data_IF_566570719375
#
_entry.id   IF_566570719375
#
_cell.length_a   1.000
_cell.length_b   1.000
_cell.length_c   1.000
_cell.angle_alpha   90.00
_cell.angle_beta   90.00
_cell.angle_gamma   90.00
#
_symmetry.space_group_name_H-M   'P 1'
#
loop_
_entity.id
_entity.type
_entity.pdbx_description
1 polymer ?
#
# COMPACT_ATOMS: atom_id res chain seq x y z
N UNK A 1 12.82 3.85 -11.60
CA UNK A 1 14.03 2.78 -10.78
C UNK A 1 14.29 1.57 -11.35
N UNK A 2 15.09 0.89 -11.47
CA UNK A 2 15.14 -0.85 -11.67
C UNK A 2 14.95 -1.72 -10.83
N UNK A 3 13.97 -2.66 -11.43
CA UNK A 3 13.29 -3.78 -10.21
C UNK A 3 14.63 -4.24 -9.08
N UNK A 4 14.46 -4.45 -7.77
CA UNK A 4 15.12 -5.04 -7.21
C UNK A 4 14.59 -5.84 -6.17
N UNK A 5 14.82 -6.19 -5.16
CA UNK A 5 14.49 -7.14 -4.18
C UNK A 5 15.80 -6.76 -3.31
N UNK A 6 15.12 -5.91 -2.01
CA UNK A 6 15.74 -5.59 -0.93
C UNK A 6 15.09 -6.13 0.19
N UNK A 7 16.19 -6.05 1.72
CA UNK A 7 15.61 -6.16 3.14
C UNK A 7 14.39 -5.59 3.64
N UNK A 8 13.68 -6.08 4.20
CA UNK A 8 12.44 -5.66 3.86
C UNK A 8 12.78 -4.19 4.75
N UNK A 9 13.39 -4.22 5.81
CA UNK A 9 13.51 -2.52 6.21
C UNK A 9 14.15 -1.52 5.57
N UNK A 10 14.99 -2.07 4.02
CA UNK A 10 15.64 -1.00 3.72
C UNK A 10 14.70 -0.38 2.41
N UNK A 11 13.60 -1.49 2.09
CA UNK A 11 12.29 -0.94 1.63
C UNK A 11 12.24 -0.14 1.94
N UNK A 12 11.32 0.15 3.33
CA UNK A 12 10.91 1.03 3.70
C UNK A 12 11.73 2.35 3.48
N UNK A 13 12.97 1.88 4.48
CA UNK A 13 13.72 3.22 4.20
C UNK A 13 14.15 4.11 3.33
N UNK A 14 13.96 3.29 2.04
CA UNK A 14 13.84 4.15 0.62
C UNK A 14 13.19 4.69 0.09
N UNK A 15 11.67 4.07 0.32
CA UNK A 15 10.63 4.80 0.25
C UNK A 15 10.25 6.20 1.28
N UNK A 16 10.76 6.24 2.28
CA UNK A 16 10.39 7.21 3.92
C UNK A 16 11.92 7.88 3.04
N UNK A 17 12.97 8.07 2.91
CA UNK A 17 14.14 8.39 2.06
C UNK A 17 13.51 9.54 0.90
N UNK A 18 13.04 8.91 -0.17
CA UNK A 18 12.66 9.68 -1.17
C UNK A 18 11.76 10.49 -0.70
N UNK A 19 10.43 10.21 0.05
CA UNK A 19 9.38 10.81 0.27
C UNK A 19 9.88 12.17 0.96
N UNK A 20 11.06 12.32 2.23
CA UNK A 20 11.02 13.13 2.99
C UNK A 20 12.60 13.72 2.03
N UNK A 21 12.76 13.97 0.66
CA UNK A 21 13.58 14.11 0.23
C UNK A 21 12.54 15.49 -0.85
N UNK A 22 12.24 14.57 -1.67
CA UNK A 22 11.09 15.24 -2.12
C UNK A 22 9.83 16.35 -1.18
N UNK A 23 9.88 16.10 0.37
CA UNK A 23 9.05 17.44 1.02
C UNK A 23 10.76 18.27 0.84
N UNK A 24 11.61 18.23 0.89
CA UNK A 24 12.87 18.97 1.77
C UNK A 24 13.43 19.86 0.40
N UNK A 25 13.37 19.17 -0.77
CA UNK A 25 13.99 19.73 -1.72
C UNK A 25 13.03 20.17 -3.03
N UNK A 26 11.70 19.32 -2.88
CA UNK A 26 10.84 19.14 -4.30
C UNK A 26 12.28 18.31 -4.97
N UNK A 27 11.23 17.56 -6.69
CA UNK A 27 11.67 16.40 -7.10
C UNK A 27 10.58 16.23 -8.07
N UNK A 28 11.28 15.34 -9.36
CA UNK A 28 10.19 14.71 -9.83
C UNK A 28 9.51 13.56 -9.19
N UNK A 29 8.40 13.32 -9.62
CA UNK A 29 7.69 12.17 -9.60
C UNK A 29 8.45 10.77 -9.63
N UNK A 30 8.04 9.98 -8.35
CA UNK A 30 9.32 9.06 -8.36
C UNK A 30 8.23 7.28 -7.95
N UNK A 31 8.06 6.85 -9.25
CA UNK A 31 7.62 5.08 -9.11
C UNK A 31 8.93 4.43 -8.68
N UNK A 32 8.56 3.63 -7.74
CA UNK A 32 9.34 2.41 -7.50
C UNK A 32 8.61 1.03 -7.68
N UNK A 33 9.21 0.13 -8.34
CA UNK A 33 8.82 -1.18 -8.32
C UNK A 33 9.67 -2.66 -7.42
N UNK A 34 9.17 -3.27 -6.39
CA UNK A 34 10.30 -3.90 -6.11
C UNK A 34 9.61 -5.07 -5.37
N UNK A 35 10.52 -5.66 -5.03
CA UNK A 35 10.36 -7.33 -4.41
C UNK A 35 10.88 -7.49 -2.89
N UNK A 36 10.63 -8.03 -2.61
CA UNK A 36 10.86 -8.66 -0.98
C UNK A 36 11.86 -9.56 -0.87
N UNK A 37 13.02 -9.47 -0.05
CA UNK A 37 14.19 -10.48 0.30
C UNK A 37 14.28 -11.95 0.38
N UNK A 38 13.15 -11.15 1.33
CA UNK A 38 12.80 -12.16 2.51
C UNK A 38 11.39 -12.14 3.60
N UNK A 39 10.67 -13.30 3.68
CA UNK A 39 9.27 -13.20 4.15
C UNK A 39 9.41 -11.43 5.14
N UNK A 40 8.18 -10.88 5.20
CA UNK A 40 8.18 -9.78 5.93
C UNK A 40 6.36 -9.31 6.32
N UNK A 41 6.20 -9.19 7.21
CA UNK A 41 4.86 -8.15 7.87
C UNK A 41 5.19 -7.09 7.79
N UNK A 42 4.60 -5.89 6.99
CA UNK A 42 4.16 -4.87 6.89
C UNK A 42 3.23 -4.21 8.01
N UNK A 43 3.31 -3.57 9.10
CA UNK A 43 2.54 -2.59 9.93
C UNK A 43 2.19 -1.64 9.83
N UNK A 44 0.67 -0.73 9.17
CA UNK A 44 0.70 0.63 9.03
C UNK A 44 1.17 1.81 10.47
N UNK A 45 1.34 2.68 10.31
CA UNK A 45 1.53 3.64 10.74
C UNK A 45 1.18 3.47 12.37
N UNK A 46 -0.71 3.48 12.37
CA UNK A 46 -1.14 3.90 13.30
C UNK A 46 -1.22 2.65 14.46
N UNK A 47 -1.03 1.53 14.03
CA UNK A 47 -1.08 -0.38 14.43
C UNK A 47 -0.08 -0.21 15.14
N UNK A 48 -0.66 -0.74 16.77
CA UNK A 48 -0.34 -1.61 17.55
C UNK A 48 0.72 -2.99 17.17
N UNK A 49 1.83 -2.95 17.19
CA UNK A 49 2.63 -4.04 17.23
C UNK A 49 2.02 -5.29 17.80
N UNK A 50 2.03 -5.27 19.00
CA UNK A 50 1.21 -6.00 20.37
C UNK A 50 -0.27 -6.65 20.35
N UNK A 51 -1.03 -6.19 19.46
CA UNK A 51 -2.14 -6.11 19.24
C UNK A 51 -2.20 -6.96 18.21
N UNK A 52 -1.62 -6.56 17.37
CA UNK A 52 -1.82 -7.28 15.62
C UNK A 52 -0.99 -8.37 15.02
N UNK A 53 0.07 -8.18 15.66
CA UNK A 53 1.31 -9.12 15.63
C UNK A 53 1.09 -10.08 16.32
N UNK A 54 1.25 -11.44 15.84
CA UNK A 54 2.43 -12.54 16.91
C UNK A 54 3.63 -12.38 16.37
N UNK A 55 4.42 -11.73 17.05
CA UNK A 55 6.14 -11.73 17.38
C UNK A 55 6.89 -12.81 17.34
N UNK A 56 6.27 -14.13 18.30
CA UNK A 56 7.03 -15.06 18.00
C UNK A 56 6.93 -16.31 16.93
N UNK A 57 5.50 -16.35 16.09
CA UNK A 57 5.23 -16.89 15.08
C UNK A 57 5.89 -16.38 14.13
N UNK A 58 6.26 -14.63 14.04
CA UNK A 58 7.32 -14.02 13.08
C UNK A 58 8.57 -14.43 13.24
N UNK A 59 8.93 -14.92 14.77
CA UNK A 59 10.48 -15.02 15.20
C UNK A 59 10.36 -16.24 14.42
N UNK A 60 9.99 -17.60 14.78
CA UNK A 60 9.77 -18.61 14.89
C UNK A 60 9.80 -19.00 13.10
N UNK A 61 9.29 -18.27 12.21
CA UNK A 61 8.53 -18.56 10.70
C UNK A 61 10.31 -17.45 9.86
N UNK A 62 11.20 -17.14 10.50
CA UNK A 62 12.02 -16.09 10.12
C UNK A 62 11.65 -14.48 9.74
N UNK A 63 10.11 -14.46 9.76
CA UNK A 63 9.51 -13.37 8.93
C UNK A 63 9.74 -12.09 9.83
N UNK A 64 10.01 -11.08 8.64
CA UNK A 64 10.89 -9.41 9.35
C UNK A 64 9.65 -8.96 9.60
N UNK A 65 9.19 -8.08 10.93
CA UNK A 65 7.97 -7.56 11.18
C UNK A 65 8.71 -5.93 11.30
N UNK A 66 8.51 -4.91 9.97
CA UNK A 66 8.37 -3.62 10.29
C UNK A 66 7.61 -2.51 9.44
N UNK A 67 7.56 -1.58 10.43
CA UNK A 67 6.63 -0.44 10.15
C UNK A 67 6.80 0.13 8.65
N UNK A 68 5.61 0.48 8.29
CA UNK A 68 5.62 1.16 6.84
C UNK A 68 5.61 2.84 7.02
N UNK A 69 5.91 3.74 6.71
CA UNK A 69 5.30 5.04 6.90
C UNK A 69 3.78 5.53 6.41
N UNK A 70 3.09 4.82 5.42
CA UNK A 70 2.01 4.47 5.34
C UNK A 70 0.87 3.86 6.38
N UNK A 71 -0.44 4.31 6.63
CA UNK A 71 -1.67 3.37 6.98
C UNK A 71 -1.90 2.50 6.89
N UNK A 72 -3.18 1.64 7.44
CA UNK A 72 -3.67 0.54 7.07
C UNK A 72 -3.11 -0.65 7.73
N UNK A 73 -4.32 -1.72 7.80
CA UNK A 73 -3.94 -2.90 8.34
C UNK A 73 -2.80 -3.57 8.12
N UNK A 74 -2.14 -4.64 8.90
CA UNK A 74 -1.14 -5.66 8.56
C UNK A 74 -1.08 -5.79 7.04
N UNK A 75 0.22 -6.66 6.45
CA UNK A 75 0.20 -7.05 5.15
C UNK A 75 1.75 -8.03 5.14
N UNK A 76 1.01 -9.17 4.99
CA UNK A 76 2.45 -10.18 4.78
C UNK A 76 3.31 -10.26 3.52
N UNK A 77 4.16 -10.31 3.56
CA UNK A 77 4.73 -10.16 1.96
C UNK A 77 6.20 -11.28 1.79
N UNK A 78 6.08 -11.89 0.72
CA UNK A 78 7.13 -12.68 0.23
C UNK A 78 7.34 -12.69 -0.98
N UNK A 79 6.49 -13.37 -2.14
CA UNK A 79 6.77 -13.50 -3.45
C UNK A 79 5.82 -12.02 -4.67
N UNK A 80 5.43 -11.60 -3.54
CA UNK A 80 4.96 -9.85 -4.17
C UNK A 80 5.50 -9.24 -4.83
N UNK A 81 4.74 -8.82 -5.51
CA UNK A 81 5.38 -7.32 -6.55
C UNK A 81 4.93 -6.12 -5.57
N UNK A 82 5.35 -5.21 -4.89
CA UNK A 82 5.30 -3.93 -4.46
C UNK A 82 5.18 -2.73 -5.49
N UNK A 83 4.73 -1.94 -4.98
CA UNK A 83 5.01 -0.62 -5.89
C UNK A 83 4.81 0.54 -4.56
N UNK A 84 5.63 1.83 -5.30
CA UNK A 84 5.23 2.96 -4.16
C UNK A 84 5.71 4.22 -5.34
N UNK A 85 4.28 5.08 -5.16
CA UNK A 85 4.08 6.47 -5.92
C UNK A 85 4.53 7.68 -4.90
N UNK A 86 5.40 8.29 -5.24
CA UNK A 86 5.46 9.99 -4.89
C UNK A 86 5.92 10.88 -5.37
N UNK A 87 5.04 11.95 -5.09
CA UNK A 87 4.92 13.11 -5.58
C UNK A 87 4.57 14.39 -5.03
N UNK A 88 4.83 15.42 -5.24
CA UNK A 88 4.21 16.64 -5.30
C UNK A 88 2.73 16.90 -5.42
N UNK A 89 1.98 17.24 -4.14
CA UNK A 89 0.72 17.46 -4.46
C UNK A 89 -0.15 18.74 -5.73
N UNK A 90 1.26 19.78 -6.21
CA UNK A 90 1.04 20.71 -6.86
C UNK A 90 1.14 20.30 -8.37
N UNK A 91 1.75 18.77 -8.35
CA UNK A 91 1.96 18.52 -9.73
C UNK A 91 0.74 18.42 -10.61
N UNK A 92 0.51 18.42 -11.71
CA UNK A 92 -0.85 18.42 -12.77
C UNK A 92 -1.37 17.07 -12.66
N UNK A 93 -0.48 16.06 -12.66
CA UNK A 93 -0.71 14.43 -13.39
C UNK A 93 -1.35 14.06 -11.79
N UNK A 94 -1.63 14.90 -10.52
CA UNK A 94 -2.50 14.16 -9.17
C UNK A 94 -3.22 14.97 -9.08
N UNK A 95 -4.50 14.43 -8.67
CA UNK A 95 -5.15 15.25 -8.24
C UNK A 95 -5.57 15.46 -6.92
N UNK A 96 -6.01 16.22 -6.32
CA UNK A 96 -5.99 16.86 -4.90
C UNK A 96 -6.20 16.09 -3.46
N UNK A 97 -7.06 14.98 -4.13
CA UNK A 97 -7.47 14.00 -3.10
C UNK A 97 -7.45 13.16 -2.55
N UNK A 98 -7.04 12.46 -1.74
CA UNK A 98 -6.24 10.75 -1.35
C UNK A 98 -7.02 10.06 -2.87
N UNK A 99 -8.22 10.49 -2.68
CA UNK A 99 -9.09 9.07 -3.72
C UNK A 99 -9.05 9.46 -4.83
N UNK A 100 -8.77 10.36 -5.46
CA UNK A 100 -8.81 10.72 -6.79
C UNK A 100 -7.40 10.10 -7.35
N UNK A 101 -6.36 10.14 -6.51
CA UNK A 101 -5.01 10.02 -6.76
C UNK A 101 -4.83 8.67 -6.37
N UNK A 102 -5.64 7.91 -5.53
CA UNK A 102 -5.67 6.35 -6.04
C UNK A 102 -6.46 5.79 -7.34
N UNK A 103 -7.35 6.38 -7.30
CA UNK A 103 -8.25 6.26 -9.06
C UNK A 103 -7.35 6.17 -9.76
N UNK A 104 -6.28 7.89 -10.02
CA UNK A 104 -5.35 7.92 -11.11
C UNK A 104 -4.36 6.33 -11.25
N UNK A 105 -3.73 6.49 -9.90
CA UNK A 105 -2.95 4.93 -9.78
C UNK A 105 -3.41 3.49 -9.95
N UNK A 106 -4.19 3.63 -9.43
CA UNK A 106 -5.36 2.00 -9.61
C UNK A 106 -5.36 2.21 -11.02
N UNK A 107 -5.96 3.09 -11.74
CA UNK A 107 -6.22 3.28 -13.54
C UNK A 107 -4.83 2.79 -13.84
N UNK A 108 -3.46 3.48 -14.16
CA UNK A 108 -2.18 3.29 -14.32
C UNK A 108 -2.15 1.48 -13.95
N UNK A 109 -1.99 1.22 -13.20
CA UNK A 109 -2.16 -0.81 -12.65
C UNK A 109 -2.76 -1.12 -13.45
N UNK A 110 -4.33 -0.87 -13.45
CA UNK A 110 -5.12 -1.84 -14.68
C UNK A 110 -4.44 -1.96 -16.01
N UNK A 111 -4.22 -0.54 -16.64
CA UNK A 111 -3.63 -0.82 -17.62
C UNK A 111 -2.24 -1.51 -17.82
N UNK A 112 -1.41 -1.48 -17.30
CA UNK A 112 -0.30 -2.30 -17.06
C UNK A 112 -0.44 -3.76 -16.86
N UNK A 113 -1.58 -4.13 -16.00
CA UNK A 113 -2.01 -5.43 -15.89
C UNK A 113 -2.40 -6.02 -17.52
N UNK A 114 -3.54 -5.35 -17.85
CA UNK A 114 -4.00 -5.64 -19.03
C UNK A 114 -2.86 -5.88 -20.19
N UNK A 115 -2.03 -4.90 -20.30
CA UNK A 115 -0.65 -5.13 -21.46
C UNK A 115 0.10 -6.53 -21.13
N UNK A 116 -0.06 -7.19 -19.82
CA UNK A 116 0.51 -8.12 -19.57
C UNK A 116 -0.72 -9.50 -19.68
N UNK A 117 -1.82 -9.63 -20.32
CA UNK A 117 -3.04 -10.03 -20.29
C UNK A 117 -3.63 -10.68 -18.93
N UNK A 118 -3.34 -9.82 -17.90
CA UNK A 118 -4.23 -9.70 -16.40
C UNK A 118 -5.22 -9.08 -16.76
N UNK A 119 -6.71 -9.41 -16.81
CA UNK A 119 -7.87 -8.87 -16.63
C UNK A 119 -8.36 -8.86 -15.41
N UNK A 120 -7.71 -7.34 -14.89
CA UNK A 120 -7.89 -6.63 -13.75
C UNK A 120 -9.07 -5.48 -13.65
N UNK A 121 -10.02 -5.34 -12.86
CA UNK A 121 -10.69 -4.49 -12.83
C UNK A 121 -10.60 -3.53 -10.96
N UNK A 122 -11.47 -2.33 -11.16
CA UNK A 122 -11.59 -1.53 -10.52
C UNK A 122 -12.64 -1.96 -9.25
N UNK A 123 -12.56 -2.08 -7.91
CA UNK A 123 -13.61 -2.04 -7.56
C UNK A 123 -14.66 -1.17 -7.14
N UNK A 124 -15.80 -1.23 -7.70
CA UNK A 124 -16.65 -0.45 -7.79
C UNK A 124 -17.41 0.11 -6.50
N UNK A 125 -17.56 -0.68 -5.13
CA UNK A 125 -17.89 -0.64 -3.94
C UNK A 125 -17.04 -1.09 -3.04
N UNK A 126 -16.97 -0.44 -1.82
CA UNK A 126 -15.80 -1.37 -0.55
C UNK A 126 -15.49 0.18 0.13
N UNK A 127 -14.70 0.09 1.04
CA UNK A 127 -14.39 0.98 1.99
C UNK A 127 -13.79 2.35 1.75
N UNK A 128 -14.42 3.37 1.94
CA UNK A 128 -13.42 4.51 1.38
C UNK A 128 -12.27 4.96 2.05
N UNK A 129 -10.95 4.95 1.17
CA UNK A 129 -9.42 5.46 1.66
C UNK A 129 -9.67 6.52 2.66
N UNK A 130 -9.08 6.68 3.93
CA UNK A 130 -9.13 7.51 5.00
C UNK A 130 -10.28 8.18 5.42
N UNK A 131 -11.77 7.05 5.54
CA UNK A 131 -12.90 7.24 6.58
C UNK A 131 -12.70 5.93 7.55
N UNK A 132 -13.15 5.99 8.24
CA UNK A 132 -13.62 5.18 9.50
C UNK A 132 -14.51 4.04 8.84
N UNK A 133 -14.66 2.81 9.05
CA UNK A 133 -15.68 2.30 8.80
C UNK A 133 -17.02 2.67 9.78
N UNK A 134 -18.41 3.01 8.75
CA UNK A 134 -19.38 2.64 10.01
C UNK A 134 -19.70 1.62 10.28
N UNK A 135 -19.68 1.25 11.28
CA UNK A 135 -19.88 -0.16 12.09
C UNK A 135 -21.41 -0.01 12.19
N UNK A 136 -22.03 -1.30 11.42
CA UNK A 136 -23.46 -1.64 11.38
C UNK A 136 -23.09 -2.65 13.08
N UNK A 137 -23.87 -2.37 13.75
CA UNK A 137 -23.93 -2.71 14.79
C UNK A 137 -24.94 -4.57 14.59
N UNK A 138 -24.24 -5.13 14.11
CA UNK A 138 -24.83 -6.52 14.30
C UNK A 138 -23.74 -7.78 13.18
N UNK A 139 -23.41 -9.02 13.63
CA UNK A 139 -22.88 -10.06 13.31
C UNK A 139 -21.54 -9.93 12.35
N UNK A 140 -20.59 -10.27 12.95
CA UNK A 140 -19.71 -10.98 12.24
C UNK A 140 -18.48 -11.26 13.10
N UNK A 141 -17.63 -11.90 12.58
CA UNK A 141 -15.96 -12.28 13.28
C UNK A 141 -15.05 -11.50 13.32
N UNK A 142 -14.24 -11.56 13.66
CA UNK A 142 -13.04 -10.55 13.74
C UNK A 142 -12.22 -11.42 12.70
N UNK A 143 -12.59 -10.86 11.63
CA UNK A 143 -11.39 -10.94 10.20
C UNK A 143 -10.65 -10.00 10.43
N UNK A 144 -9.79 -10.45 10.72
CA UNK A 144 -8.17 -9.89 11.18
C UNK A 144 -7.59 -9.40 10.08
N UNK A 145 -7.76 -10.14 8.51
CA UNK A 145 -7.31 -9.74 7.23
C UNK A 145 -8.10 -8.38 6.25
N UNK A 146 -6.86 -7.97 6.55
CA UNK A 146 -7.48 -6.34 5.25
C UNK A 146 -7.42 -6.72 4.05
N UNK A 147 -7.46 -8.16 3.60
CA UNK A 147 -7.98 -8.62 2.38
C UNK A 147 -9.35 -8.89 2.40
N UNK A 148 -10.19 -8.83 3.44
CA UNK A 148 -11.41 -9.49 3.12
C UNK A 148 -12.42 -8.59 2.20
N UNK A 149 -12.29 -7.29 2.92
CA UNK A 149 -13.10 -6.31 1.86
C UNK A 149 -12.33 -5.34 1.35
N UNK A 150 -12.79 -5.46 0.38
CA UNK A 150 -12.02 -4.08 -0.81
C UNK A 150 -12.29 -2.77 -0.56
N UNK A 151 -11.13 -1.83 -0.51
CA UNK A 151 -11.83 -0.74 -0.60
C UNK A 151 -11.76 -0.46 -2.01
N UNK A 152 -12.71 0.90 -2.19
CA UNK A 152 -13.34 1.24 -3.29
C UNK A 152 -11.47 1.99 -4.14
N UNK A 153 -11.82 1.50 -5.59
CA UNK A 153 -10.53 1.78 -6.38
C UNK A 153 -9.27 0.81 -6.21
N UNK A 154 -9.39 -0.60 -5.57
CA UNK A 154 -8.50 -1.45 -5.52
C UNK A 154 -8.51 -2.78 -6.73
N UNK A 155 -7.73 -3.08 -7.10
CA UNK A 155 -7.78 -3.91 -7.95
C UNK A 155 -7.99 -5.51 -7.91
N UNK A 156 -8.96 -6.13 -8.23
CA UNK A 156 -9.67 -6.92 -8.30
C UNK A 156 -9.38 -7.89 -9.63
N UNK A 157 -9.09 -9.39 -9.50
CA UNK A 157 -9.06 -10.15 -10.73
C UNK A 157 -9.87 -11.28 -10.47
N UNK A 158 -10.74 -11.24 -11.83
CA UNK A 158 -12.02 -12.74 -11.12
C UNK A 158 -13.03 -12.58 -9.63
N UNK A 159 -13.23 -11.01 -9.40
CA UNK A 159 -13.83 -10.89 -8.05
C UNK A 159 -13.27 -10.62 -7.09
N UNK A 160 -11.53 -11.29 -6.78
CA UNK A 160 -10.87 -11.37 -5.86
C UNK A 160 -9.73 -10.28 -6.06
N UNK A 161 -9.33 -9.46 -4.51
CA UNK A 161 -8.44 -8.77 -4.53
C UNK A 161 -6.94 -9.44 -4.65
N UNK A 162 -6.27 -8.72 -5.73
CA UNK A 162 -4.64 -8.72 -6.16
C UNK A 162 -3.62 -7.35 -5.51
N UNK A 163 -4.24 -6.58 -5.14
CA UNK A 163 -3.62 -5.52 -4.64
C UNK A 163 -4.20 -4.47 -3.81
N UNK A 164 -3.73 -4.00 -2.57
CA UNK A 164 -4.39 -3.08 -1.57
C UNK A 164 -3.20 -2.25 -1.74
N UNK A 165 -3.84 -1.01 -1.16
CA UNK A 165 -2.65 0.26 -1.22
C UNK A 165 -3.15 0.98 -0.08
N UNK A 166 -1.96 1.89 0.72
CA UNK A 166 -2.04 2.71 1.46
C UNK A 166 -1.45 3.73 1.10
N UNK A 167 -1.66 4.89 1.50
CA UNK A 167 -1.42 6.66 1.12
C UNK A 167 -1.49 7.21 2.67
N UNK A 168 -0.12 7.94 2.39
CA UNK A 168 0.06 9.05 3.34
C UNK A 168 0.36 10.35 2.40
N UNK A 169 -0.36 11.44 3.27
CA UNK A 169 0.01 13.19 2.68
C UNK A 169 1.08 13.70 4.06
N UNK A 170 1.79 14.57 3.20
CA UNK A 170 2.44 15.27 4.53
C UNK A 170 3.62 16.29 3.78
N UNK A 171 3.34 17.72 4.19
CA UNK A 171 4.09 19.20 3.53
C UNK A 171 3.42 19.32 2.33
N UNK A 172 2.71 18.87 1.76
CA UNK A 172 2.46 19.31 0.29
C UNK A 172 3.34 17.85 -0.83
N UNK A 173 3.35 16.88 -0.21
CA UNK A 173 3.27 15.47 -0.71
C UNK A 173 3.01 14.46 -0.30
N UNK A 174 3.05 13.53 -1.13
CA UNK A 174 2.27 12.15 -0.81
C UNK A 174 3.10 10.89 -1.36
N UNK A 175 3.02 9.78 -0.37
CA UNK A 175 3.41 8.42 -0.60
C UNK A 175 2.14 7.35 -0.86
N UNK A 176 2.10 6.88 -1.74
CA UNK A 176 1.08 5.43 -1.46
C UNK A 176 1.90 4.52 -2.28
N UNK A 177 1.82 3.25 -0.98
CA UNK A 177 2.11 2.05 -1.29
C UNK A 177 1.51 0.86 -1.41
N UNK A 178 1.55 -0.12 -2.28
CA UNK A 178 0.65 -0.92 -2.68
C UNK A 178 0.95 -2.55 -3.27
#
# INVERSE_FOLDING_TARGET
MPFHRYPPRENMAIDEAIFREVQRLGGPPTIRLYGWLSPAVTVGHFQHIDREIDLDACRKGGVTVVRRPTGGKAVYHDDDLTYAVIAAENISLFPPTILDTYRVISQCLVRGLHSLGVEAILAAEGRVPGKEPVMESGKGSPDASCFSVPSVHELLVKGRKICGSAQMRSRGVFLQQG
#
